data_IF_781665428268
#
_entry.id   IF_781665428268
#
_cell.length_a   1.000
_cell.length_b   1.000
_cell.length_c   1.000
_cell.angle_alpha   90.00
_cell.angle_beta   90.00
_cell.angle_gamma   90.00
#
_symmetry.space_group_name_H-M   'P 1'
#
loop_
_entity.id
_entity.type
_entity.pdbx_description
1 polymer ?
#
# COMPACT_ATOMS: atom_id res chain seq x y z
N UNK A 1 10.27 -4.04 5.73
CA UNK A 1 9.16 -3.55 4.61
C UNK A 1 7.84 -3.04 5.73
N UNK A 2 7.06 -1.99 5.11
CA UNK A 2 6.24 -1.33 5.70
C UNK A 2 4.79 -2.09 5.21
N UNK A 3 3.57 -3.03 6.29
CA UNK A 3 2.65 -3.81 5.60
C UNK A 3 1.42 -2.55 6.04
N UNK A 4 0.76 -2.40 4.99
CA UNK A 4 -0.75 -1.73 5.20
C UNK A 4 -1.96 -2.17 4.80
N UNK A 5 -2.61 -2.14 5.10
CA UNK A 5 -4.11 -2.18 4.67
C UNK A 5 -4.72 -1.09 3.30
N UNK A 6 -5.57 -2.09 2.63
CA UNK A 6 -6.19 -1.00 1.78
C UNK A 6 -7.01 0.40 2.26
N UNK A 7 -7.30 0.32 3.46
CA UNK A 7 -7.93 1.70 3.65
C UNK A 7 -6.66 3.04 4.19
N UNK A 8 -5.09 2.26 4.67
CA UNK A 8 -3.87 3.29 4.47
C UNK A 8 -3.53 3.22 3.19
N UNK A 9 -3.36 2.50 2.01
CA UNK A 9 -3.70 2.78 0.70
C UNK A 9 -4.02 3.62 0.23
N UNK A 10 -5.51 3.70 0.16
CA UNK A 10 -6.61 4.67 -0.02
C UNK A 10 -6.07 6.22 0.11
N UNK A 11 -5.77 6.45 1.45
CA UNK A 11 -5.26 7.73 2.13
C UNK A 11 -3.61 8.10 1.51
N UNK A 12 -3.05 7.61 1.01
CA UNK A 12 -1.87 7.33 0.53
C UNK A 12 -1.51 8.26 -0.86
N UNK A 13 -2.65 8.33 -1.61
CA UNK A 13 -3.04 8.88 -2.99
C UNK A 13 -2.34 8.44 -3.86
N UNK A 14 -1.58 6.97 -4.02
CA UNK A 14 -0.87 6.65 -5.20
C UNK A 14 0.54 6.92 -5.06
N UNK A 15 1.35 7.42 -3.87
CA UNK A 15 2.41 8.45 -3.54
C UNK A 15 3.24 7.36 -3.17
N UNK A 16 2.99 5.75 -3.59
CA UNK A 16 3.97 4.93 -2.86
C UNK A 16 3.56 3.44 -3.57
N UNK A 17 4.37 3.01 -4.33
CA UNK A 17 4.30 1.74 -5.00
C UNK A 17 4.22 0.90 -4.13
N UNK A 18 3.30 -0.08 -4.82
CA UNK A 18 3.06 -1.38 -3.57
C UNK A 18 3.06 -2.44 -4.43
N UNK A 19 3.22 -3.78 -3.60
CA UNK A 19 2.90 -5.05 -3.74
C UNK A 19 1.49 -5.78 -3.09
N UNK A 20 0.88 -6.43 -3.71
CA UNK A 20 -0.05 -7.99 -2.87
C UNK A 20 0.97 -8.35 -1.43
N UNK A 21 0.17 -7.94 -0.40
CA UNK A 21 1.21 -8.34 1.02
C UNK A 21 0.34 -9.77 1.42
N UNK A 22 -0.73 -10.43 0.88
CA UNK A 22 -1.49 -11.78 1.28
C UNK A 22 -0.93 -11.94 3.02
N UNK A 23 -2.33 -10.46 3.52
CA UNK A 23 -2.00 -10.67 4.95
C UNK A 23 -3.10 -12.07 5.89
N UNK A 24 -3.49 -12.05 4.65
CA UNK A 24 -4.34 -13.66 5.02
C UNK A 24 -4.08 -15.35 5.30
N UNK A 25 -2.85 -14.96 4.73
CA UNK A 25 -2.00 -16.24 4.94
C UNK A 25 -1.28 -16.13 6.10
N UNK A 26 -1.19 -14.79 6.65
CA UNK A 26 -0.34 -14.45 8.18
C UNK A 26 -1.30 -14.85 9.36
N UNK A 27 -2.39 -13.87 8.94
CA UNK A 27 -3.18 -13.95 10.33
C UNK A 27 -4.57 -14.29 10.09
N UNK A 28 -4.99 -15.17 10.83
CA UNK A 28 -6.55 -15.61 10.68
C UNK A 28 -7.86 -14.89 10.64
N UNK A 29 -7.46 -13.63 11.53
CA UNK A 29 -8.26 -12.47 11.94
C UNK A 29 -8.33 -11.47 10.02
N UNK A 30 -7.27 -11.21 9.59
CA UNK A 30 -6.87 -10.69 8.64
C UNK A 30 -7.86 -11.67 7.46
N UNK A 31 -7.63 -13.09 7.48
CA UNK A 31 -8.33 -13.77 6.38
C UNK A 31 -9.71 -13.81 6.71
N UNK A 32 -10.37 -14.32 7.85
CA UNK A 32 -11.48 -14.11 8.30
C UNK A 32 -12.48 -12.88 7.80
N UNK A 33 -12.04 -11.20 7.67
CA UNK A 33 -12.63 -10.39 7.54
C UNK A 33 -12.34 -9.91 5.94
N UNK A 34 -11.59 -10.88 5.53
CA UNK A 34 -11.11 -10.31 4.08
C UNK A 34 -10.74 -9.29 3.22
N UNK A 35 -9.78 -9.15 4.74
CA UNK A 35 -9.20 -7.91 4.55
C UNK A 35 -7.96 -7.93 3.25
N UNK A 36 -7.87 -6.56 2.73
CA UNK A 36 -6.84 -6.71 1.64
C UNK A 36 -5.69 -6.13 2.45
N UNK A 37 -4.77 -6.25 2.30
CA UNK A 37 -3.05 -5.92 2.73
C UNK A 37 -1.91 -5.64 1.72
N UNK A 38 -0.80 -4.66 1.65
CA UNK A 38 0.00 -4.81 0.61
C UNK A 38 1.53 -4.15 1.72
N UNK A 39 2.55 -4.78 0.97
CA UNK A 39 3.76 -4.11 0.97
C UNK A 39 4.31 -2.99 0.59
N UNK A 40 4.91 -1.93 0.99
CA UNK A 40 5.14 -0.83 0.47
C UNK A 40 6.48 -1.10 0.08
N UNK A 41 6.97 -1.16 -1.68
CA UNK A 41 8.39 -1.23 -1.97
C UNK A 41 9.28 -0.29 -1.95
N UNK A 42 8.81 1.36 -1.96
CA UNK A 42 9.71 2.18 -1.67
C UNK A 42 9.98 2.58 -0.74
N UNK A 43 11.42 3.12 0.21
CA UNK A 43 11.46 4.11 1.31
C UNK A 43 10.98 5.65 0.78
N UNK A 44 10.36 6.00 -0.13
CA UNK A 44 10.41 7.40 -0.17
C UNK A 44 9.08 7.12 -1.19
N UNK A 45 8.16 8.14 -0.79
CA UNK A 45 7.34 8.87 -1.93
C UNK A 45 7.92 8.96 -3.38
N UNK A 46 6.87 8.54 -4.59
CA UNK A 46 6.70 8.80 -5.93
C UNK A 46 7.39 10.48 -5.67
N UNK A 47 8.66 11.34 -6.88
CA UNK A 47 8.26 12.13 -6.90
C UNK A 47 7.08 12.37 -7.74
N UNK A 48 6.34 13.47 -7.03
CA UNK A 48 5.47 13.98 -8.24
C UNK A 48 6.51 15.23 -8.99
N UNK A 49 6.51 14.15 -10.63
CA UNK A 49 7.25 14.97 -11.63
C UNK A 49 6.63 16.74 -12.08
N UNK A 50 7.34 17.61 -11.20
CA UNK A 50 7.04 19.27 -11.48
C UNK A 50 7.12 19.63 -13.37
N UNK A 51 6.42 19.01 -13.62
CA UNK A 51 5.87 18.36 -15.13
C UNK A 51 4.52 19.18 -15.84
N UNK A 52 3.61 18.98 -15.20
CA UNK A 52 2.14 20.18 -15.20
C UNK A 52 2.25 21.18 -15.11
N UNK A 53 3.16 21.77 -15.19
CA UNK A 53 2.91 23.60 -15.60
C UNK A 53 3.72 23.85 -16.02
N UNK A 54 2.73 24.32 -17.38
CA UNK A 54 3.18 24.59 -18.49
C UNK A 54 2.11 25.38 -18.64
#
# INVERSE_FOLDING_TARGET
>A
RVHITKATLDQLHGQYEVEPGNGGDRDAYIRQLGMETFFIKTKHPRKVRQLDSI
#
